data_IF_585372498980
#
_entry.id   IF_585372498980
#
_cell.length_a   1.000
_cell.length_b   1.000
_cell.length_c   1.000
_cell.angle_alpha   90.00
_cell.angle_beta   90.00
_cell.angle_gamma   90.00
#
_symmetry.space_group_name_H-M   'P 1'
#
loop_
_entity.id
_entity.type
_entity.pdbx_description
1 polymer ?
#
# COMPACT_ATOMS: atom_id res chain seq x y z
N UNK A 1 1.50 10.74 20.55
CA UNK A 1 1.33 11.56 21.86
C UNK A 1 -0.10 11.89 21.35
N UNK A 2 0.09 12.43 20.34
CA UNK A 2 -1.32 13.53 20.18
C UNK A 2 -2.81 12.84 20.44
N UNK A 3 -3.19 11.52 19.92
CA UNK A 3 -4.10 11.07 20.35
C UNK A 3 -4.88 10.54 21.25
N UNK A 4 -3.67 10.38 22.01
CA UNK A 4 -3.68 9.55 23.62
C UNK A 4 -4.11 11.41 24.42
N UNK A 5 -3.81 12.58 24.02
CA UNK A 5 -4.28 14.11 24.74
C UNK A 5 -5.19 14.19 24.37
N UNK A 6 -5.50 13.77 22.89
CA UNK A 6 -7.16 13.69 22.60
C UNK A 6 -8.08 13.36 23.12
N UNK A 7 -8.12 11.57 22.91
CA UNK A 7 -8.86 11.01 23.92
C UNK A 7 -9.17 11.59 25.54
N UNK A 8 -7.88 12.08 26.35
CA UNK A 8 -8.15 12.35 27.57
C UNK A 8 -8.86 14.12 27.79
N UNK A 9 -8.31 14.55 27.03
CA UNK A 9 -9.52 15.93 26.09
C UNK A 9 -10.88 15.64 26.18
N UNK A 10 -11.43 14.37 25.37
CA UNK A 10 -12.66 14.04 24.83
C UNK A 10 -13.07 13.41 26.20
N UNK A 11 -12.78 12.33 26.95
CA UNK A 11 -12.91 11.51 28.38
C UNK A 11 -13.53 13.03 29.34
N UNK A 12 -12.41 13.78 29.08
CA UNK A 12 -12.74 14.71 30.80
C UNK A 12 -13.34 15.95 30.37
N UNK A 13 -13.34 16.20 29.36
CA UNK A 13 -13.97 17.73 29.08
C UNK A 13 -15.04 17.52 27.89
N UNK A 14 -15.37 16.70 26.95
CA UNK A 14 -16.46 16.34 26.10
C UNK A 14 -17.73 15.79 26.97
N UNK A 15 -17.20 14.14 27.18
CA UNK A 15 -18.18 12.92 27.23
C UNK A 15 -18.50 13.27 28.68
N UNK A 16 -17.16 13.81 29.58
CA UNK A 16 -17.16 14.07 31.11
C UNK A 16 -17.42 12.74 31.67
N UNK A 17 -17.26 11.62 31.18
CA UNK A 17 -16.94 10.27 32.30
C UNK A 17 -15.68 9.44 32.17
N UNK A 18 -15.04 9.96 33.33
CA UNK A 18 -13.26 9.48 33.16
C UNK A 18 -13.37 7.65 33.25
N UNK A 19 -14.54 7.18 33.40
CA UNK A 19 -14.45 6.08 32.91
C UNK A 19 -15.11 5.23 31.93
N UNK A 20 -15.24 6.45 30.66
CA UNK A 20 -15.40 5.94 29.08
C UNK A 20 -14.49 4.90 28.70
N UNK A 21 -14.84 4.22 28.13
CA UNK A 21 -14.69 3.20 27.25
C UNK A 21 -13.93 3.75 26.00
N UNK A 22 -13.12 3.50 25.46
CA UNK A 22 -12.42 3.88 24.36
C UNK A 22 -11.64 2.93 23.44
N UNK A 23 -12.41 2.56 22.04
CA UNK A 23 -11.96 1.63 21.35
C UNK A 23 -11.71 2.68 20.36
N UNK A 24 -10.26 1.77 19.64
CA UNK A 24 -9.86 2.66 18.64
C UNK A 24 -10.20 1.66 17.05
N UNK A 25 -10.51 2.16 15.98
CA UNK A 25 -10.61 1.62 14.52
C UNK A 25 -9.76 2.56 13.69
N UNK A 26 -8.86 1.45 12.89
CA UNK A 26 -7.70 2.08 12.10
C UNK A 26 -8.10 1.14 10.55
N UNK A 27 -8.12 2.13 9.44
CA UNK A 27 -7.14 0.99 8.33
C UNK A 27 -5.88 1.37 7.56
N UNK A 28 -4.91 0.45 7.72
CA UNK A 28 -3.63 0.78 6.54
C UNK A 28 -2.53 1.37 7.87
N UNK A 29 -2.27 2.20 7.33
CA UNK A 29 -1.31 2.54 8.42
C UNK A 29 -2.11 3.69 9.91
N UNK A 30 -3.27 4.14 9.71
CA UNK A 30 -3.95 4.13 11.00
C UNK A 30 -4.66 2.82 11.72
N UNK A 31 -4.84 1.69 10.98
CA UNK A 31 -4.79 0.65 11.71
C UNK A 31 -3.42 0.16 12.96
N UNK A 32 -2.60 0.50 11.99
CA UNK A 32 -0.97 0.19 12.68
C UNK A 32 -0.81 1.53 13.79
N UNK A 33 -1.68 2.76 13.86
CA UNK A 33 -1.30 3.58 14.94
C UNK A 33 -2.58 3.24 16.41
N UNK A 34 -3.61 2.50 15.61
CA UNK A 34 -4.50 2.04 16.51
C UNK A 34 -3.96 0.75 17.59
N UNK A 35 -3.32 -0.48 16.71
CA UNK A 35 -2.19 -1.24 17.68
C UNK A 35 -1.42 -0.52 18.17
N UNK A 36 -0.56 0.34 18.25
CA UNK A 36 0.25 0.81 18.76
C UNK A 36 -0.05 1.90 19.68
N UNK A 37 -1.10 2.77 19.83
CA UNK A 37 -1.68 3.23 20.64
C UNK A 37 -2.83 2.14 21.97
N UNK A 38 -3.12 1.11 21.57
CA UNK A 38 -3.57 -0.12 22.48
C UNK A 38 -2.31 -0.97 23.21
N UNK A 39 -1.00 -0.79 22.44
CA UNK A 39 0.11 -1.53 22.97
C UNK A 39 0.56 -0.61 24.03
N UNK A 40 0.79 0.74 23.87
CA UNK A 40 1.79 1.54 24.47
C UNK A 40 0.52 2.28 25.69
N UNK A 41 -0.87 2.21 25.62
CA UNK A 41 -1.62 2.75 26.17
C UNK A 41 -2.82 2.11 26.78
N UNK A 42 -1.72 0.83 27.35
CA UNK A 42 -3.31 0.16 28.26
C UNK A 42 -4.54 0.30 28.82
N UNK A 43 -4.14 1.55 29.71
CA UNK A 43 -4.92 1.93 30.69
C UNK A 43 -5.94 3.30 29.81
N UNK A 44 -5.71 3.80 28.92
CA UNK A 44 -6.41 4.82 28.36
C UNK A 44 -7.22 4.30 26.47
N UNK A 45 -6.96 3.28 26.68
CA UNK A 45 -7.43 2.89 25.10
C UNK A 45 -7.92 1.17 25.30
N UNK A 46 -8.92 0.92 25.58
CA UNK A 46 -9.36 -0.34 26.27
C UNK A 46 -9.56 -1.51 25.37
N UNK A 47 -9.91 -1.20 23.77
CA UNK A 47 -9.43 -1.84 22.81
C UNK A 47 -9.00 -1.43 21.21
N UNK A 48 -9.14 -2.03 20.41
CA UNK A 48 -8.54 -1.82 19.07
C UNK A 48 -8.84 -2.46 18.31
N UNK A 49 -8.86 -2.32 17.03
CA UNK A 49 -9.44 -2.48 15.67
C UNK A 49 -7.97 -2.44 14.47
N UNK A 50 -7.28 -3.24 14.29
CA UNK A 50 -6.54 -2.81 13.03
C UNK A 50 -7.11 -3.46 11.66
N UNK A 51 -7.91 -2.87 10.83
CA UNK A 51 -8.15 -3.67 9.27
C UNK A 51 -6.74 -2.79 7.97
N UNK A 52 -6.48 -4.01 7.65
CA UNK A 52 -5.16 -3.76 6.95
C UNK A 52 -4.05 -3.56 7.60
N UNK A 53 -4.03 -3.57 9.31
CA UNK A 53 -2.67 -2.47 10.25
C UNK A 53 -1.35 -2.73 9.41
N UNK A 54 -0.72 -1.99 8.55
CA UNK A 54 0.29 -2.19 8.41
C UNK A 54 1.54 -2.02 9.32
N UNK A 55 1.57 -2.77 10.13
CA UNK A 55 2.19 -2.91 11.78
C UNK A 55 3.98 -3.26 11.20
N UNK A 56 4.38 -3.46 10.42
CA UNK A 56 5.41 -4.76 10.05
C UNK A 56 6.01 -3.11 8.97
N UNK A 57 6.87 -2.45 9.23
CA UNK A 57 8.00 -1.86 8.74
C UNK A 57 8.97 -2.30 8.21
N UNK A 58 9.10 -1.89 6.13
CA UNK A 58 9.97 -2.62 5.59
C UNK A 58 11.08 -1.95 4.84
N UNK A 59 12.19 -2.12 4.73
CA UNK A 59 13.18 -1.38 3.91
C UNK A 59 13.06 -1.89 2.54
N UNK A 60 12.55 -3.04 2.06
CA UNK A 60 12.55 -3.10 1.15
C UNK A 60 11.14 -4.11 0.72
N UNK A 61 10.50 -3.56 0.28
CA UNK A 61 8.81 -4.26 0.16
C UNK A 61 8.18 -4.87 -1.36
N UNK A 62 9.34 -6.03 -1.69
CA UNK A 62 9.04 -6.76 -2.98
C UNK A 62 7.93 -8.04 -2.57
N UNK A 63 7.53 -8.27 -1.66
CA UNK A 63 6.45 -9.11 -1.67
C UNK A 63 5.58 -8.44 -2.17
N UNK A 64 4.79 -7.57 -2.62
CA UNK A 64 3.87 -6.52 -3.01
C UNK A 64 3.48 -6.94 -4.23
N UNK A 65 4.87 -6.14 -5.07
CA UNK A 65 5.00 -7.01 -6.49
C UNK A 65 4.81 -8.41 -6.55
N UNK A 66 5.34 -9.01 -6.12
CA UNK A 66 4.18 -10.64 -5.79
C UNK A 66 3.55 -11.21 -5.67
N UNK A 67 3.21 -10.79 -5.14
CA UNK A 67 1.47 -11.10 -4.60
C UNK A 67 0.52 -10.29 -5.71
N UNK A 68 0.37 -8.78 -6.16
CA UNK A 68 0.17 -8.08 -7.76
C UNK A 68 0.14 -9.00 -8.62
N UNK A 69 1.39 -9.62 -8.50
CA UNK A 69 1.53 -10.63 -10.16
C UNK A 69 0.69 -11.97 -9.70
N UNK A 70 0.58 -12.28 -8.77
CA UNK A 70 -0.11 -13.73 -8.18
C UNK A 70 -1.60 -13.20 -8.52
N UNK A 71 -2.25 -12.26 -8.25
CA UNK A 71 -3.36 -11.37 -8.77
C UNK A 71 -3.88 -11.51 -9.79
N UNK A 72 -2.90 -10.85 -10.57
CA UNK A 72 -2.95 -11.06 -12.24
C UNK A 72 -3.52 -11.86 -12.51
N UNK A 73 -2.11 -13.43 -12.47
CA UNK A 73 -2.83 -14.53 -12.87
C UNK A 73 -4.10 -14.94 -12.41
N UNK A 74 -4.07 -15.12 -11.47
CA UNK A 74 -5.41 -15.36 -10.45
C UNK A 74 -6.84 -14.71 -11.23
N UNK A 75 -6.99 -13.47 -11.63
CA UNK A 75 -7.69 -13.10 -12.24
C UNK A 75 -8.17 -13.02 -13.82
N UNK A 76 -6.53 -12.20 -14.42
CA UNK A 76 -6.21 -11.84 -15.53
C UNK A 76 -5.74 -12.81 -16.34
N UNK A 77 -5.39 -13.93 -15.95
CA UNK A 77 -4.65 -15.52 -16.51
C UNK A 77 -3.28 -15.42 -16.94
N UNK A 78 -2.73 -16.50 -17.83
CA UNK A 78 -1.06 -16.65 -17.26
C UNK A 78 -0.67 -15.84 -18.51
N UNK A 79 -1.73 -15.61 -19.64
CA UNK A 79 -1.59 -14.63 -21.07
C UNK A 79 -1.21 -13.16 -20.52
N UNK A 80 -2.43 -12.69 -19.81
CA UNK A 80 -1.71 -11.85 -19.50
C UNK A 80 -0.51 -11.42 -18.47
N UNK A 81 -0.51 -12.22 -17.65
CA UNK A 81 0.80 -11.67 -16.32
C UNK A 81 1.79 -12.00 -17.72
N UNK A 82 2.03 -12.95 -18.77
CA UNK A 82 3.25 -13.19 -19.62
C UNK A 82 3.21 -11.60 -20.64
N UNK A 83 2.07 -11.33 -21.24
CA UNK A 83 2.30 -10.33 -21.73
C UNK A 83 2.98 -8.89 -21.01
N UNK A 84 2.35 -8.59 -19.54
CA UNK A 84 3.14 -7.64 -19.20
C UNK A 84 4.80 -7.94 -18.90
N UNK A 85 5.33 -9.51 -18.20
CA UNK A 85 6.39 -9.62 -18.32
C UNK A 85 7.08 -9.59 -19.60
N UNK A 86 7.26 -9.48 -20.75
CA UNK A 86 7.43 -9.55 -21.69
C UNK A 86 7.38 -7.99 -22.23
N UNK A 87 6.43 -7.43 -21.85
CA UNK A 87 6.53 -5.76 -22.51
C UNK A 87 7.24 -5.21 -21.44
N UNK A 88 7.48 -5.20 -20.03
CA UNK A 88 7.98 -4.29 -19.32
C UNK A 88 9.85 -4.77 -19.79
N UNK A 89 10.24 -5.88 -19.63
CA UNK A 89 11.58 -6.41 -20.45
C UNK A 89 11.90 -5.87 -21.71
N UNK A 90 10.82 -6.18 -23.02
CA UNK A 90 11.30 -5.39 -23.89
C UNK A 90 11.64 -4.26 -23.74
N UNK A 91 10.98 -3.38 -22.82
CA UNK A 91 11.70 -1.94 -22.47
C UNK A 91 13.05 -1.79 -22.43
N UNK A 92 13.11 -2.61 -21.23
CA UNK A 92 14.19 -2.78 -20.31
C UNK A 92 15.62 -2.75 -21.66
N UNK A 93 15.34 -4.00 -22.23
CA UNK A 93 16.07 -4.35 -23.66
C UNK A 93 16.38 -3.31 -24.45
N UNK A 94 15.56 -2.55 -24.80
CA UNK A 94 15.60 -1.87 -25.28
C UNK A 94 16.27 -0.12 -25.31
N UNK A 95 16.39 -0.04 -23.72
CA UNK A 95 16.93 0.96 -23.07
C UNK A 95 18.32 0.75 -23.04
N UNK A 96 19.04 -0.66 -22.48
CA UNK A 96 20.21 -1.32 -22.41
C UNK A 96 20.83 -1.53 -23.77
N UNK A 97 19.88 -1.38 -24.64
CA UNK A 97 20.49 -1.63 -26.09
C UNK A 97 20.97 0.04 -26.72
N UNK A 98 20.43 1.17 -25.95
CA UNK A 98 20.57 2.41 -26.19
C UNK A 98 19.76 3.14 -27.62
N UNK A 99 18.18 2.42 -27.15
CA UNK A 99 17.14 2.63 -28.35
C UNK A 99 16.34 3.35 -26.95
N UNK A 100 16.64 4.20 -25.94
CA UNK A 100 15.82 4.88 -25.09
C UNK A 100 14.34 5.83 -26.61
N UNK A 101 14.65 6.34 -27.35
CA UNK A 101 13.85 6.93 -28.09
C UNK A 101 12.83 5.95 -28.98
N UNK A 102 13.02 4.91 -28.95
CA UNK A 102 11.93 4.00 -29.38
C UNK A 102 11.18 3.85 -28.09
N UNK A 103 11.83 3.95 -26.41
CA UNK A 103 10.62 3.61 -25.33
C UNK A 103 9.66 4.92 -25.36
N UNK A 104 10.67 5.78 -25.36
CA UNK A 104 10.00 7.39 -25.28
C UNK A 104 8.84 7.50 -26.15
N UNK A 105 9.29 7.21 -27.67
CA UNK A 105 7.53 7.31 -28.74
C UNK A 105 6.76 6.54 -28.47
N UNK A 106 7.64 4.87 -27.96
CA UNK A 106 6.25 4.07 -27.93
C UNK A 106 5.08 4.20 -27.39
N UNK A 107 6.20 4.64 -25.37
CA UNK A 107 4.91 5.27 -24.50
C UNK A 107 4.53 6.70 -24.33
N UNK A 108 5.01 7.52 -25.36
CA UNK A 108 4.35 8.63 -25.50
C UNK A 108 4.50 9.70 -23.96
N UNK A 109 6.09 9.27 -23.55
CA UNK A 109 6.27 10.26 -22.47
C UNK A 109 6.73 11.86 -22.74
N UNK A 110 6.33 12.65 -21.56
CA UNK A 110 6.53 14.18 -22.03
C UNK A 110 7.97 14.81 -22.47
N UNK A 111 9.09 14.48 -21.52
CA UNK A 111 10.06 14.35 -21.67
C UNK A 111 10.80 12.80 -22.23
N UNK A 112 11.99 12.84 -23.18
CA UNK A 112 12.74 11.99 -23.61
C UNK A 112 13.49 11.08 -22.67
N UNK A 113 13.68 10.09 -22.33
CA UNK A 113 14.54 9.51 -21.56
C UNK A 113 15.90 9.32 -21.71
N UNK A 114 16.77 10.05 -20.88
CA UNK A 114 18.01 10.44 -21.08
C UNK A 114 18.72 9.22 -21.32
N UNK A 115 19.48 9.10 -22.37
CA UNK A 115 19.98 7.62 -22.09
C UNK A 115 21.09 7.09 -21.37
N UNK A 116 21.28 6.30 -20.63
CA UNK A 116 22.36 6.19 -20.15
C UNK A 116 21.96 7.03 -18.24
N UNK A 117 20.87 7.72 -18.18
CA UNK A 117 20.33 7.89 -16.64
C UNK A 117 19.52 7.26 -16.15
N UNK A 118 19.90 6.77 -15.32
CA UNK A 118 19.45 5.50 -14.56
C UNK A 118 18.07 5.67 -13.55
N UNK A 119 18.13 7.10 -13.41
CA UNK A 119 16.92 7.11 -12.56
C UNK A 119 16.07 7.65 -13.47
N UNK A 120 15.89 8.02 -14.37
CA UNK A 120 15.46 7.93 -15.43
C UNK A 120 14.10 7.47 -16.17
N UNK A 121 15.20 5.99 -15.86
CA UNK A 121 14.30 4.50 -16.55
C UNK A 121 13.64 4.11 -15.38
N UNK A 122 14.17 4.49 -14.28
CA UNK A 122 13.55 3.84 -13.00
C UNK A 122 12.35 4.35 -12.29
N UNK A 123 12.32 5.60 -13.20
CA UNK A 123 11.02 6.50 -12.72
C UNK A 123 9.70 6.06 -13.76
N UNK A 124 10.47 6.19 -15.28
CA UNK A 124 9.57 5.33 -16.02
C UNK A 124 8.85 4.18 -15.48
N UNK A 125 9.70 3.24 -15.17
CA UNK A 125 9.30 1.68 -14.75
C UNK A 125 8.75 1.85 -13.29
N UNK A 126 8.67 2.34 -12.87
CA UNK A 126 7.64 3.09 -11.22
C UNK A 126 6.57 3.24 -12.32
N UNK A 127 6.56 4.11 -12.72
CA UNK A 127 5.16 4.72 -13.05
C UNK A 127 3.92 3.72 -14.09
N UNK A 128 4.69 3.38 -15.05
CA UNK A 128 4.13 1.92 -15.73
C UNK A 128 3.83 1.29 -14.54
N UNK A 129 3.82 0.58 -13.90
CA UNK A 129 3.68 -0.47 -12.97
C UNK A 129 2.99 0.10 -12.01
N UNK A 130 3.47 1.08 -11.50
CA UNK A 130 2.15 2.24 -10.56
C UNK A 130 0.49 2.13 -11.65
N UNK A 131 0.91 2.51 -12.65
CA UNK A 131 -0.32 2.72 -13.68
C UNK A 131 -1.58 1.63 -13.82
N UNK A 132 -0.42 0.28 -13.97
CA UNK A 132 -1.27 -1.16 -14.15
C UNK A 132 -1.68 -1.60 -12.91
N UNK A 133 -1.07 -0.86 -11.70
CA UNK A 133 -1.83 -1.71 -10.09
C UNK A 133 -2.92 -0.52 -10.19
N UNK A 134 -2.79 0.61 -10.20
CA UNK A 134 -3.80 1.73 -9.48
C UNK A 134 -5.21 1.11 -10.70
N UNK A 135 -4.73 0.89 -11.83
CA UNK A 135 -6.25 0.65 -12.75
C UNK A 135 -6.36 -1.00 -12.69
N UNK A 136 -5.87 -1.88 -11.50
CA UNK A 136 -6.23 -3.15 -11.30
C UNK A 136 -7.19 -3.15 -10.09
N UNK A 137 -6.04 -2.49 -9.50
CA UNK A 137 -6.89 -2.68 -7.90
C UNK A 137 -7.05 -1.24 -6.61
N UNK A 138 -7.46 -0.24 -7.77
CA UNK A 138 -7.93 1.26 -6.68
C UNK A 138 -9.01 1.18 -6.75
N UNK A 139 -10.15 0.58 -7.39
CA UNK A 139 -11.33 0.59 -6.88
C UNK A 139 -11.35 -0.95 -6.20
N UNK A 140 -11.32 -2.22 -5.73
CA UNK A 140 -10.84 -2.98 -5.16
C UNK A 140 -12.01 -4.36 -6.16
N UNK A 141 -12.11 -4.53 -6.75
CA UNK A 141 -13.28 -5.27 -7.83
C UNK A 141 -11.93 -6.43 -8.65
N UNK A 142 -11.74 -7.36 -8.37
CA UNK A 142 -11.81 -8.42 -9.19
C UNK A 142 -12.09 -8.60 -10.78
N UNK A 143 -12.88 -7.76 -11.18
CA UNK A 143 -13.38 -7.28 -12.52
C UNK A 143 -12.85 -6.74 -13.21
N UNK A 144 -11.84 -5.33 -12.54
CA UNK A 144 -11.19 -4.60 -12.86
C UNK A 144 -10.17 -5.18 -13.55
N UNK A 145 -9.40 -5.87 -12.83
CA UNK A 145 -8.07 -6.80 -12.80
C UNK A 145 -8.15 -7.79 -14.21
N UNK A 146 -9.75 -8.39 -14.82
CA UNK A 146 -10.21 -9.12 -15.86
C UNK A 146 -10.12 -8.14 -16.91
N UNK A 147 -10.69 -6.80 -16.93
CA UNK A 147 -10.99 -5.76 -17.61
C UNK A 147 -9.50 -5.24 -18.18
N UNK A 148 -8.52 -5.02 -17.83
CA UNK A 148 -7.26 -4.25 -17.97
C UNK A 148 -6.89 -5.56 -18.33
N UNK A 149 -6.52 -6.88 -18.01
CA UNK A 149 -6.06 -7.68 -18.72
C UNK A 149 -6.83 -7.93 -20.37
N UNK A 150 -7.87 -8.09 -20.15
CA UNK A 150 -8.89 -8.21 -21.61
C UNK A 150 -8.34 -7.23 -22.56
N UNK A 151 -8.36 -6.01 -22.07
CA UNK A 151 -8.24 -4.48 -22.73
C UNK A 151 -6.68 -5.03 -23.66
N UNK A 152 -5.74 -4.97 -23.00
CA UNK A 152 -4.47 -5.63 -23.08
C UNK A 152 -4.46 -6.61 -24.15
N UNK A 153 -4.98 -7.94 -23.77
CA UNK A 153 -4.73 -9.05 -24.87
C UNK A 153 -5.54 -9.46 -26.43
N UNK A 154 -6.70 -8.23 -26.22
CA UNK A 154 -7.45 -7.97 -27.56
C UNK A 154 -6.99 -7.01 -28.43
N UNK A 155 -5.17 -6.27 -28.35
CA UNK A 155 -5.01 -5.61 -28.99
C UNK A 155 -4.99 -6.51 -30.24
N UNK A 156 -4.76 -6.64 -31.47
CA UNK A 156 -4.99 -7.51 -32.55
C UNK A 156 -3.80 -8.03 -33.64
N UNK A 157 -2.81 -6.79 -33.12
CA UNK A 157 -1.75 -7.38 -34.27
C UNK A 157 -0.38 -6.50 -33.57
N UNK A 158 -0.42 -6.47 -32.03
CA UNK A 158 1.07 -5.52 -31.68
C UNK A 158 1.94 -6.54 -30.98
N UNK A 159 3.28 -6.06 -30.65
CA UNK A 159 4.31 -6.27 -29.59
C UNK A 159 3.27 -6.24 -27.96
N UNK A 160 3.63 -7.25 -27.38
CA UNK A 160 3.71 -7.09 -25.87
C UNK A 160 4.01 -6.00 -25.13
N UNK A 161 5.16 -4.94 -25.62
CA UNK A 161 5.19 -3.69 -25.50
C UNK A 161 4.41 -2.57 -26.45
N UNK A 162 3.86 -2.54 -27.45
CA UNK A 162 2.76 -2.03 -28.15
C UNK A 162 1.65 -2.27 -27.72
N UNK A 163 0.84 -3.35 -27.17
CA UNK A 163 0.04 -3.62 -26.38
C UNK A 163 -0.27 -2.95 -25.25
N UNK A 164 1.26 -2.85 -24.59
CA UNK A 164 0.80 -2.17 -23.06
C UNK A 164 0.66 -0.48 -23.27
N UNK A 165 1.75 -0.23 -24.81
CA UNK A 165 1.31 1.19 -24.60
C UNK A 165 0.16 1.95 -25.02
N UNK A 166 -0.59 0.54 -26.50
CA UNK A 166 -1.89 1.20 -26.64
C UNK A 166 -2.68 1.11 -25.21
N UNK A 167 -2.69 0.51 -24.75
CA UNK A 167 -3.61 0.50 -23.21
C UNK A 167 -3.23 1.46 -22.28
N UNK A 168 -1.98 1.88 -22.17
CA UNK A 168 -1.45 3.21 -21.55
C UNK A 168 -2.04 4.46 -22.24
N UNK A 169 -2.18 4.67 -23.73
CA UNK A 169 -3.06 5.68 -24.18
C UNK A 169 -3.98 6.02 -23.97
N UNK A 170 -5.33 4.47 -23.79
CA UNK A 170 -6.25 4.62 -23.11
C UNK A 170 -6.63 5.01 -22.14
N UNK A 171 -6.52 4.36 -20.65
CA UNK A 171 -5.86 4.80 -19.70
C UNK A 171 -5.37 5.93 -19.01
N UNK A 172 -4.81 7.23 -20.24
CA UNK A 172 -4.35 8.29 -19.83
C UNK A 172 -5.10 9.43 -20.55
N UNK A 173 -5.95 8.75 -21.31
CA UNK A 173 -6.71 9.77 -22.94
C UNK A 173 -7.18 10.96 -22.68
N UNK A 174 -6.84 11.44 -21.77
CA UNK A 174 -6.77 13.23 -21.13
C UNK A 174 -5.85 13.81 -21.04
N UNK A 175 -4.50 12.84 -21.42
CA UNK A 175 -2.74 13.38 -21.07
C UNK A 175 -2.43 13.71 -22.68
N UNK A 176 -1.65 14.35 -23.11
CA UNK A 176 -1.37 14.56 -24.23
C UNK A 176 -0.13 13.39 -24.45
N UNK A 177 0.82 13.56 -23.18
CA UNK A 177 1.91 12.21 -23.23
C UNK A 177 1.53 11.75 -21.59
N UNK A 178 2.82 10.74 -21.23
CA UNK A 178 2.91 10.31 -19.66
C UNK A 178 3.87 11.24 -19.75
N UNK A 179 3.63 12.01 -17.82
CA UNK A 179 4.39 12.73 -17.49
C UNK A 179 5.14 11.33 -16.38
N UNK A 180 6.31 10.90 -17.10
CA UNK A 180 7.14 9.79 -16.12
C UNK A 180 8.61 10.46 -15.93
N UNK A 181 8.55 11.97 -15.98
CA UNK A 181 9.83 12.57 -15.62
C UNK A 181 10.17 12.70 -14.17
N UNK A 182 11.11 12.77 -13.33
CA UNK A 182 11.39 12.74 -11.81
C UNK A 182 10.72 13.77 -11.40
N UNK A 183 11.51 14.99 -11.69
CA UNK A 183 11.39 16.42 -11.20
C UNK A 183 9.72 16.35 -11.66
N UNK A 184 9.00 16.37 -12.47
CA UNK A 184 7.54 16.42 -12.23
C UNK A 184 6.73 15.84 -11.20
N UNK A 185 7.31 14.40 -10.94
CA UNK A 185 6.83 13.57 -10.46
C UNK A 185 6.97 13.70 -8.41
N UNK A 186 7.91 14.49 -8.30
CA UNK A 186 8.68 15.18 -6.86
C UNK A 186 7.73 16.46 -6.66
N UNK A 187 7.57 17.51 -7.57
CA UNK A 187 7.38 18.77 -7.49
C UNK A 187 6.04 18.74 -6.34
N UNK A 188 5.20 17.97 -6.25
CA UNK A 188 3.90 18.12 -5.24
C UNK A 188 4.29 17.40 -3.79
N UNK A 189 5.32 16.85 -3.81
CA UNK A 189 6.20 16.48 -2.40
C UNK A 189 7.02 17.43 -2.07
N UNK A 190 7.23 18.11 -2.42
CA UNK A 190 8.69 19.17 -2.47
C UNK A 190 7.51 20.30 -1.77
N UNK A 191 6.27 20.81 -1.82
CA UNK A 191 5.89 21.77 -1.42
C UNK A 191 6.07 21.35 0.41
N UNK A 192 6.15 22.56 1.04
CA UNK A 192 6.89 22.75 2.60
C UNK A 192 5.58 23.06 3.16
N UNK A 193 4.43 23.97 2.42
CA UNK A 193 4.00 24.50 3.08
C UNK A 193 2.47 23.67 4.12
N UNK A 194 2.41 23.27 5.15
CA UNK A 194 1.64 22.56 5.84
C UNK A 194 -0.25 22.65 5.16
N UNK A 195 -0.47 23.92 5.04
CA UNK A 195 -1.82 24.08 5.03
C UNK A 195 -2.32 24.03 3.29
N UNK A 196 -1.29 23.49 1.91
CA UNK A 196 -1.11 23.56 0.68
C UNK A 196 -2.02 21.69 0.37
N UNK A 197 -2.73 22.19 -0.09
CA UNK A 197 -3.27 21.11 -0.24
C UNK A 197 -3.02 19.61 -0.46
N UNK A 198 -1.97 19.35 -0.74
CA UNK A 198 -0.76 18.66 -1.19
C UNK A 198 -0.61 18.11 -0.04
N UNK A 199 -0.58 18.96 0.80
CA UNK A 199 0.15 18.11 2.33
C UNK A 199 -1.11 18.02 3.21
N UNK A 200 -2.22 19.36 3.55
CA UNK A 200 -3.43 19.30 4.31
C UNK A 200 -4.62 17.87 3.85
N UNK A 201 -4.58 17.39 2.43
CA UNK A 201 -5.46 16.55 2.13
C UNK A 201 -5.39 15.54 1.76
N UNK A 202 -3.71 14.96 0.71
CA UNK A 202 -3.18 14.50 0.53
C UNK A 202 -1.99 13.72 1.78
N UNK A 203 -1.46 14.56 2.33
CA UNK A 203 -0.22 14.43 3.31
C UNK A 203 1.22 13.92 2.65
N UNK A 204 1.39 14.39 1.32
CA UNK A 204 2.58 13.33 0.39
C UNK A 204 3.52 13.53 1.09
N UNK A 205 4.09 14.87 1.34
CA UNK A 205 5.01 15.18 2.02
C UNK A 205 5.21 14.52 3.15
N UNK A 206 4.44 14.31 4.18
CA UNK A 206 4.40 13.80 5.61
C UNK A 206 4.34 12.31 5.32
N UNK A 207 3.67 11.54 4.25
CA UNK A 207 3.94 10.35 4.06
C UNK A 207 5.25 9.76 3.58
N UNK A 208 5.53 10.39 2.85
CA UNK A 208 6.98 10.41 2.21
C UNK A 208 8.36 10.29 3.33
N UNK A 209 7.97 11.53 3.88
CA UNK A 209 9.19 11.45 5.18
C UNK A 209 9.04 10.59 6.22
N UNK A 210 8.11 9.71 6.56
CA UNK A 210 8.03 8.73 7.08
C UNK A 210 8.30 7.19 6.66
N UNK A 211 7.89 7.54 4.88
CA UNK A 211 8.73 6.33 4.33
C UNK A 211 10.29 6.55 4.16
N UNK A 212 10.47 7.65 4.56
CA UNK A 212 12.11 7.73 4.21
C UNK A 212 12.72 7.97 5.56
N UNK A 213 11.99 7.85 6.59
CA UNK A 213 12.69 7.48 8.46
C UNK A 213 12.56 6.61 9.06
N UNK A 214 11.11 6.23 9.14
CA UNK A 214 10.74 5.27 9.97
C UNK A 214 10.10 4.03 9.00
N UNK A 215 9.33 3.78 8.36
CA UNK A 215 8.62 2.81 7.32
C UNK A 215 9.14 2.30 6.37
N UNK A 216 9.94 2.52 5.46
CA UNK A 216 9.78 2.32 4.23
C UNK A 216 8.59 2.36 3.41
N UNK A 217 8.45 0.98 3.68
CA UNK A 217 7.65 0.01 2.47
C UNK A 217 7.71 0.56 1.16
N UNK A 218 9.20 0.63 0.65
CA UNK A 218 9.10 0.95 -0.61
C UNK A 218 9.47 -0.70 -1.84
N UNK A 219 7.95 -0.32 -2.45
CA UNK A 219 7.78 -1.51 -3.33
C UNK A 219 8.38 -1.64 -4.28
N UNK A 220 9.72 -2.35 -3.88
CA UNK A 220 10.55 -2.82 -5.48
C UNK A 220 9.66 -3.75 -6.45
N UNK A 221 10.40 -4.48 -7.12
CA UNK A 221 10.22 -5.31 -8.08
C UNK A 221 11.44 -6.26 -8.24
N UNK A 222 11.80 -6.02 -6.79
CA UNK A 222 12.72 -7.16 -6.86
C UNK A 222 12.11 -9.00 -6.42
N UNK A 223 11.56 -8.85 -6.66
CA UNK A 223 10.97 -10.45 -6.41
C UNK A 223 10.97 -11.03 -7.68
N UNK A 224 11.55 -12.27 -7.40
CA UNK A 224 11.35 -13.25 -8.69
C UNK A 224 9.89 -13.15 -9.68
N UNK A 225 8.81 -13.57 -8.64
CA UNK A 225 7.87 -14.06 -9.24
C UNK A 225 6.68 -12.93 -9.34
N UNK A 226 7.53 -12.14 -10.45
CA UNK A 226 6.08 -10.47 -10.69
C UNK A 226 6.71 -10.05 -12.54
N UNK A 227 5.14 -9.55 -12.89
CA UNK A 227 5.50 -9.22 -14.35
C UNK A 227 6.21 -8.19 -14.75
N UNK A 228 6.43 -7.22 -13.75
CA UNK A 228 7.08 -5.65 -14.00
C UNK A 228 8.56 -5.71 -14.00
N UNK A 229 9.27 -6.46 -14.52
CA UNK A 229 10.95 -6.33 -15.13
C UNK A 229 11.70 -5.79 -14.04
N UNK A 230 13.12 -5.50 -13.78
CA UNK A 230 14.14 -5.11 -12.81
C UNK A 230 14.57 -4.05 -12.27
N UNK A 231 13.60 -3.13 -12.86
CA UNK A 231 13.70 -1.46 -13.06
C UNK A 231 13.25 -0.47 -12.03
N UNK A 232 12.60 -0.82 -11.00
CA UNK A 232 12.07 -0.49 -9.84
C UNK A 232 13.07 -1.08 -8.17
N UNK A 233 14.16 -0.39 -7.93
CA UNK A 233 15.04 -0.60 -7.50
C UNK A 233 14.95 0.25 -6.35
N UNK A 234 15.47 -0.39 -5.05
CA UNK A 234 15.97 0.71 -3.86
C UNK A 234 16.74 2.15 -4.36
N UNK A 235 17.43 2.16 -5.03
CA UNK A 235 17.63 3.26 -5.64
C UNK A 235 17.20 4.31 -6.28
N UNK A 236 15.91 4.03 -7.10
CA UNK A 236 15.17 5.08 -6.90
C UNK A 236 14.48 5.73 -5.94
N UNK A 237 14.15 4.49 -4.97
CA UNK A 237 13.49 5.36 -3.66
C UNK A 237 14.59 6.41 -2.40
N UNK A 238 15.61 5.65 -2.86
CA UNK A 238 16.65 6.75 -2.08
C UNK A 238 16.90 8.10 -2.87
N UNK A 239 16.86 7.98 -3.95
CA UNK A 239 17.24 9.09 -4.82
C UNK A 239 15.68 10.08 -4.92
N UNK A 240 14.73 9.56 -4.50
CA UNK A 240 13.19 10.42 -4.10
C UNK A 240 13.50 10.75 -2.88
N UNK A 241 14.03 10.44 -1.84
CA UNK A 241 14.05 10.45 -0.89
C UNK A 241 14.94 11.82 -0.46
N UNK A 242 16.08 11.34 -1.06
CA UNK A 242 17.12 12.57 -0.81
C UNK A 242 16.69 14.23 -1.85
N UNK A 243 16.01 13.77 -2.88
CA UNK A 243 15.23 14.78 -3.61
C UNK A 243 14.48 15.76 -2.90
N UNK A 244 14.08 15.17 -1.98
CA UNK A 244 12.70 15.61 -0.62
C UNK A 244 13.40 16.02 0.24
N UNK A 245 14.10 15.61 1.16
CA UNK A 245 14.82 16.13 1.87
C UNK A 245 16.04 16.26 2.70
N UNK A 246 16.79 16.48 1.65
CA UNK A 246 18.07 16.12 1.55
C UNK A 246 19.31 14.75 1.43
N UNK A 247 20.19 15.22 1.28
CA UNK A 247 21.40 14.35 1.19
C UNK A 247 21.52 13.26 2.54
N UNK A 248 21.38 14.10 3.78
CA UNK A 248 21.14 13.00 5.08
C UNK A 248 20.64 11.88 5.35
N UNK A 249 19.49 11.74 4.32
CA UNK A 249 18.65 10.67 4.08
C UNK A 249 19.45 9.17 3.30
N UNK A 250 20.43 8.91 4.12
CA UNK A 250 20.83 7.62 3.72
C UNK A 250 20.14 6.47 3.91
N UNK A 251 20.41 5.11 2.75
CA UNK A 251 20.61 3.65 3.13
C UNK A 251 20.24 3.01 4.49
N UNK A 252 21.58 3.47 5.51
CA UNK A 252 21.68 3.37 6.65
C UNK A 252 20.54 4.19 7.56
N UNK A 253 20.07 5.51 7.48
CA UNK A 253 19.21 6.01 8.15
C UNK A 253 17.84 5.83 8.06
N UNK A 254 17.77 5.22 6.41
CA UNK A 254 16.32 4.68 6.53
C UNK A 254 15.94 2.98 7.13
N UNK A 255 17.43 2.32 6.96
CA UNK A 255 17.50 1.22 7.52
C UNK A 255 17.38 1.11 9.06
N UNK A 256 18.37 1.79 9.42
CA UNK A 256 17.87 2.35 11.37
C UNK A 256 16.74 2.55 11.65
N UNK A 257 16.00 3.45 11.08
CA UNK A 257 14.22 3.94 11.29
C UNK A 257 13.67 2.71 11.14
N UNK A 258 13.25 1.88 9.89
CA UNK A 258 12.87 0.57 10.24
C UNK A 258 12.98 -0.21 11.21
N UNK A 259 14.08 -0.48 11.30
CA UNK A 259 14.64 -1.70 12.12
C UNK A 259 14.09 -1.04 14.05
N UNK A 260 14.39 0.23 14.18
CA UNK A 260 14.29 0.37 15.12
C UNK A 260 12.56 0.67 15.41
N UNK A 261 11.69 1.21 14.39
CA UNK A 261 10.23 1.58 14.48
C UNK A 261 9.47 -0.32 14.75
N UNK A 262 9.99 -1.18 14.17
CA UNK A 262 10.34 -2.66 14.71
C UNK A 262 10.38 -3.25 15.79
N UNK A 263 11.40 -2.88 16.63
CA UNK A 263 12.00 -3.28 17.99
C UNK A 263 10.96 -2.41 18.62
N UNK A 264 10.60 -0.91 18.37
CA UNK A 264 9.52 -0.15 19.24
C UNK A 264 8.37 -1.12 19.17
N UNK A 265 7.97 -1.62 18.71
CA UNK A 265 6.67 -1.65 18.50
C UNK A 265 5.96 -3.32 18.30
N UNK A 266 7.05 -4.09 17.49
CA UNK A 266 7.29 -5.24 17.58
C UNK A 266 7.16 -6.11 16.26
N UNK A 267 6.29 -5.59 15.21
CA UNK A 267 6.22 -5.73 13.82
C UNK A 267 4.98 -6.67 13.72
N UNK A 268 5.46 -7.97 13.34
CA UNK A 268 4.33 -9.27 13.50
C UNK A 268 3.82 -9.69 14.97
N UNK A 269 4.42 -9.45 16.08
CA UNK A 269 4.63 -9.85 16.82
C UNK A 269 4.54 -8.77 18.30
N UNK A 270 3.23 -7.93 18.23
CA UNK A 270 3.64 -7.15 19.12
C UNK A 270 3.16 -7.23 20.23
N UNK A 271 3.09 -8.41 20.87
CA UNK A 271 2.72 -8.82 22.34
C UNK A 271 1.61 -8.09 22.54
N UNK A 272 1.03 -7.34 21.68
CA UNK A 272 -0.42 -6.53 22.39
C UNK A 272 -1.76 -7.44 23.30
N UNK A 273 -2.26 -6.88 23.79
CA UNK A 273 -3.74 -7.66 23.93
C UNK A 273 -5.26 -6.68 23.87
N UNK A 274 -6.00 -7.20 23.67
CA UNK A 274 -7.68 -6.08 23.35
C UNK A 274 -7.28 -5.82 21.86
N UNK A 275 -6.59 -6.43 20.68
CA UNK A 275 -6.50 -5.72 19.95
C UNK A 275 -7.21 -6.80 18.62
N UNK A 276 -7.97 -6.82 17.68
CA UNK A 276 -8.20 -7.48 16.59
C UNK A 276 -7.51 -6.88 14.95
N UNK A 277 -7.03 -8.01 14.61
CA UNK A 277 -6.28 -7.22 13.42
C UNK A 277 -7.58 -8.23 12.14
N UNK A 278 -7.66 -7.34 11.33
CA UNK A 278 -8.38 -8.39 9.97
C UNK A 278 -7.61 -7.77 8.61
N UNK A 279 -7.84 -8.66 7.81
CA UNK A 279 -6.73 -8.03 6.22
C UNK A 279 -7.70 -8.82 5.22
N UNK A 280 -7.86 -8.32 4.32
CA UNK A 280 -8.28 -8.96 2.84
C UNK A 280 -7.40 -9.76 2.33
N UNK A 281 -7.70 -10.94 1.78
CA UNK A 281 -7.37 -11.69 1.10
C UNK A 281 -6.87 -11.21 -0.01
N UNK A 282 -7.22 -10.61 -1.20
CA UNK A 282 -6.60 -9.74 -2.63
C UNK A 282 -5.73 -8.47 -1.68
N UNK A 283 -5.24 -7.90 -0.74
CA UNK A 283 -5.34 -6.89 -0.33
C UNK A 283 -3.16 -7.10 0.12
N UNK A 284 -2.61 -6.51 -0.86
CA UNK A 284 -1.13 -7.02 -0.78
C UNK A 284 -0.62 -6.77 0.00
N UNK A 285 -1.31 -5.56 1.10
CA UNK A 285 -0.31 -4.75 1.82
C UNK A 285 -1.00 -5.84 3.16
N UNK A 286 -1.14 -6.71 3.03
CA UNK A 286 -1.32 -7.83 4.05
C UNK A 286 0.25 -8.69 4.52
N UNK A 287 0.85 -8.54 3.58
CA UNK A 287 2.15 -9.06 3.90
C UNK A 287 3.07 -8.18 4.89
N UNK A 288 2.75 -7.18 5.05
CA UNK A 288 3.43 -5.97 6.31
C UNK A 288 2.34 -5.63 7.49
N UNK A 289 1.35 -6.75 7.63
CA UNK A 289 0.01 -6.75 8.24
C UNK A 289 -0.05 -7.92 9.57
N UNK A 290 -0.45 -8.33 10.26
CA UNK A 290 -0.44 -9.18 11.39
C UNK A 290 -1.80 -10.62 10.48
N UNK A 291 -1.80 -11.65 9.69
CA UNK A 291 -2.63 -12.31 9.26
C UNK A 291 -2.84 -13.50 9.74
N UNK A 292 -2.17 -13.78 10.68
CA UNK A 292 -2.28 -15.10 11.94
C UNK A 292 -1.87 -14.62 13.49
N UNK A 293 -2.19 -14.99 14.46
CA UNK A 293 -2.09 -13.84 15.39
C UNK A 293 -2.91 -14.81 16.94
N UNK A 294 -2.33 -15.70 17.62
CA UNK A 294 -2.76 -16.60 18.80
C UNK A 294 -2.57 -16.08 19.86
N UNK A 295 -3.56 -15.12 20.53
CA UNK A 295 -3.33 -14.32 21.69
C UNK A 295 -5.16 -15.13 22.51
N UNK A 296 -4.78 -15.41 23.67
CA UNK A 296 -6.20 -15.09 24.55
C UNK A 296 -7.05 -13.66 23.99
N UNK A 297 -6.68 -12.75 23.91
CA UNK A 297 -7.43 -11.59 23.75
C UNK A 297 -6.97 -11.00 22.72
N UNK A 298 -6.25 -10.83 21.58
CA UNK A 298 -6.18 -10.91 20.43
C UNK A 298 -5.88 -12.17 19.44
N UNK A 299 -6.63 -11.50 17.98
CA UNK A 299 -7.00 -12.60 17.20
C UNK A 299 -6.62 -12.14 15.79
N UNK A 300 -6.13 -12.58 14.63
CA UNK A 300 -6.33 -12.06 13.54
C UNK A 300 -7.18 -13.03 12.34
N UNK A 301 -7.96 -12.33 11.55
CA UNK A 301 -8.59 -12.98 10.18
C UNK A 301 -8.41 -12.47 8.96
N UNK A 302 -7.79 -12.93 8.23
CA UNK A 302 -7.83 -12.90 6.16
C UNK A 302 -9.37 -13.18 6.31
N UNK A 303 -9.93 -12.14 5.63
CA UNK A 303 -11.23 -12.49 5.07
C UNK A 303 -11.02 -12.88 3.31
N UNK A 304 -11.46 -14.05 3.54
CA UNK A 304 -11.56 -15.03 2.14
C UNK A 304 -12.27 -14.26 0.95
N UNK A 305 -11.28 -13.96 -0.22
CA UNK A 305 -12.11 -13.76 -1.88
C UNK A 305 -12.31 -12.43 -1.33
N UNK A 306 -11.84 -11.46 -0.69
CA UNK A 306 -12.13 -9.86 -0.21
C UNK A 306 -11.06 -8.82 -0.49
N UNK A 307 -11.63 -7.40 -1.02
CA UNK A 307 -10.23 -6.82 -0.64
C UNK A 307 -10.21 -5.75 1.34
N UNK A 308 -9.31 -5.31 1.14
CA UNK A 308 -9.68 -4.47 2.20
C UNK A 308 -10.85 -3.65 2.64
N UNK A 309 -11.76 -3.34 3.34
CA UNK A 309 -12.66 -2.55 3.85
C UNK A 309 -13.48 -3.34 4.08
N UNK A 310 -14.02 -4.57 3.19
CA UNK A 310 -14.98 -5.86 3.18
C UNK A 310 -15.74 -5.90 4.61
N UNK A 311 -14.90 -5.61 5.85
CA UNK A 311 -15.29 -6.19 6.79
C UNK A 311 -15.60 -4.93 7.70
N UNK A 312 -15.51 -3.95 7.42
CA UNK A 312 -15.60 -2.77 7.60
C UNK A 312 -17.30 -2.22 7.65
N UNK A 313 -17.82 -2.40 6.44
CA UNK A 313 -18.88 -2.18 6.11
C UNK A 313 -20.08 -2.93 6.86
N UNK A 314 -21.52 -2.56 7.49
CA UNK A 314 -22.22 -2.93 7.40
C UNK A 314 -22.53 -4.43 7.35
N UNK A 315 -23.50 -5.14 7.96
CA UNK A 315 -23.77 -6.88 7.39
C UNK A 315 -24.94 -6.31 6.55
N UNK A 316 -24.80 -7.13 5.16
CA UNK A 316 -25.52 -7.12 4.48
C UNK A 316 -25.85 -8.40 3.42
N UNK A 317 -26.99 -8.24 2.85
CA UNK A 317 -27.65 -9.25 2.33
C UNK A 317 -26.54 -9.70 0.96
N UNK A 318 -25.47 -9.38 0.46
CA UNK A 318 -24.52 -9.57 -0.37
C UNK A 318 -23.29 -10.11 0.66
N UNK A 319 -23.17 -10.16 1.60
CA UNK A 319 -22.00 -10.87 2.12
C UNK A 319 -22.01 -12.28 2.19
N UNK A 320 -20.64 -13.14 2.03
CA UNK A 320 -20.91 -14.49 1.96
C UNK A 320 -20.83 -14.65 3.66
N UNK A 321 -20.99 -16.36 3.17
CA UNK A 321 -21.08 -16.45 5.38
C UNK A 321 -20.02 -16.41 5.91
N UNK A 322 -18.77 -16.39 5.09
CA UNK A 322 -17.19 -16.49 6.04
C UNK A 322 -17.50 -14.92 6.26
N UNK A 323 -17.93 -14.01 5.52
CA UNK A 323 -17.38 -12.83 5.78
C UNK A 323 -18.42 -12.03 6.94
N UNK A 324 -19.75 -12.80 7.15
CA UNK A 324 -20.88 -12.28 8.04
C UNK A 324 -20.62 -12.71 9.35
N UNK A 325 -19.42 -14.38 9.40
CA UNK A 325 -19.49 -14.46 10.68
C UNK A 325 -18.10 -14.03 10.90
N UNK A 326 -16.87 -13.22 10.35
CA UNK A 326 -16.15 -12.45 10.31
C UNK A 326 -16.32 -11.10 11.12
N UNK A 327 -17.47 -10.55 10.18
CA UNK A 327 -18.46 -9.18 10.91
C UNK A 327 -18.39 -9.30 12.19
N UNK A 328 -19.72 -10.83 12.43
CA UNK A 328 -20.06 -10.83 13.65
C UNK A 328 -18.99 -11.62 14.52
N UNK A 329 -18.01 -11.43 14.76
CA UNK A 329 -16.43 -11.38 15.68
C UNK A 329 -16.28 -10.70 16.03
N UNK A 330 -16.19 -9.76 14.86
CA UNK A 330 -15.82 -8.39 15.25
C UNK A 330 -17.04 -7.56 16.02
N UNK A 331 -17.89 -7.71 15.90
CA UNK A 331 -19.16 -7.19 16.73
C UNK A 331 -18.64 -7.69 18.35
N UNK A 332 -18.32 -8.89 18.22
CA UNK A 332 -18.26 -10.02 19.70
C UNK A 332 -16.90 -9.12 20.32
N UNK A 333 -16.17 -9.31 20.00
CA UNK A 333 -15.05 -8.14 20.52
C UNK A 333 -14.85 -6.63 20.68
N UNK A 334 -15.70 -5.96 20.04
CA UNK A 334 -15.81 -4.47 20.37
C UNK A 334 -16.77 -4.69 21.79
N UNK A 335 -17.87 -5.73 21.48
CA UNK A 335 -18.90 -5.81 22.83
C UNK A 335 -18.03 -6.25 24.59
N UNK A 336 -17.30 -7.25 23.76
CA UNK A 336 -16.16 -8.03 25.21
C UNK A 336 -15.16 -6.29 25.77
N UNK A 337 -14.96 -5.55 24.58
CA UNK A 337 -14.38 -4.44 25.55
C UNK A 337 -15.09 -3.84 26.11
N UNK A 338 -16.19 -3.18 25.59
CA UNK A 338 -16.74 -2.50 26.38
C UNK A 338 -17.45 -2.88 27.66
N UNK A 339 -18.36 -4.09 27.49
CA UNK A 339 -18.82 -4.43 28.66
C UNK A 339 -18.04 -5.46 30.18
N UNK A 340 -16.83 -5.60 29.73
CA UNK A 340 -16.19 -6.59 30.32
C UNK A 340 -16.67 -7.33 31.74
N UNK A 341 -16.98 -8.47 31.39
CA UNK A 341 -17.35 -9.37 32.36
C UNK A 341 -17.70 -10.62 31.90
N UNK A 342 -19.07 -10.80 31.16
CA UNK A 342 -18.69 -12.20 30.35
C UNK A 342 -19.82 -11.84 29.16
N UNK A 343 -19.30 -12.26 27.59
CA UNK A 343 -20.27 -12.36 26.50
C UNK A 343 -22.13 -13.26 26.76
N UNK A 344 -22.58 -12.30 26.37
CA UNK A 344 -24.13 -12.70 26.58
C UNK A 344 -24.10 -14.07 25.29
N UNK A 345 -24.03 -15.35 25.41
CA UNK A 345 -24.19 -16.60 24.65
C UNK A 345 -25.22 -16.07 23.59
#
# INVERSE_FOLDING_TARGET
MDLIEWIDHLRNNVVRDPNAKVILLGVGYAGALATWARQRFPSIVDGAWGAGATVLASFDFQEHAADVGALIRRFGGNECHSLLWVAFRTAQYLMDAERDDTVTSLLNTCEPIEKGNLLDQETLFYHLKLAVQEAMLEEQDTAKIRTVCENMLNATDGTALEDLAGWLRTYYENLACMPFDFDSNMEAAQVIAPGAPENAILGLRQTQYQACTEFGWFRTTDADEQPFGDRVTMHFFLEACRALFGEWVTDAVIYDGVRLTNLHFGGQDPRSTNVLFTNGEYDPNRMVSITSYINTFSYAHVVPDKFLLSEIYSIGEEDSLELMVIKTSIQQYIALWQFTGEVPL
#
